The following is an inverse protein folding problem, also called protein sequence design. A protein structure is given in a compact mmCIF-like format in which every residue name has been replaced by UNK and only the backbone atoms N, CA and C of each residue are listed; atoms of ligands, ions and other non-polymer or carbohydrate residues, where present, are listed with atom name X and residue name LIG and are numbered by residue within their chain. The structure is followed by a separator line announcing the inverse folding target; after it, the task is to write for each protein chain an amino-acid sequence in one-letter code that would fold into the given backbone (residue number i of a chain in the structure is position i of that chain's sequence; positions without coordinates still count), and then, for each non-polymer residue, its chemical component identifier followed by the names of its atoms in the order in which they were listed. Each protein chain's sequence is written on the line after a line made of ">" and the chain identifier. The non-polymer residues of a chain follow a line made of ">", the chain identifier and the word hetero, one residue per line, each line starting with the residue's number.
data_IF_815973637252
#
_entry.id   IF_815973637252
#
_cell.length_a   1.000
_cell.length_b   1.000
_cell.length_c   1.000
_cell.angle_alpha   90.00
_cell.angle_beta   90.00
_cell.angle_gamma   90.00
#
_symmetry.space_group_name_H-M   'P 1'
#
loop_
_entity.id
_entity.type
_entity.pdbx_description
1 polymer ?
#
# COMPACT_ATOMS: atom_id res chain seq x y z
N UNK A 1 -9.69 0.89 -18.99
CA UNK A 1 -9.86 1.96 -18.11
C UNK A 1 -10.51 1.41 -16.49
N UNK A 2 -9.72 2.35 -16.03
CA UNK A 2 -10.54 2.13 -14.57
C UNK A 2 -11.79 2.38 -14.30
N UNK A 3 -12.22 1.37 -13.45
CA UNK A 3 -13.77 1.62 -12.60
C UNK A 3 -13.89 2.98 -12.32
N UNK A 4 -14.88 3.80 -12.32
CA UNK A 4 -15.59 5.18 -12.25
C UNK A 4 -15.24 5.44 -10.48
N UNK A 5 -15.56 3.92 -9.49
CA UNK A 5 -15.32 3.89 -7.93
C UNK A 5 -13.99 3.80 -7.38
N UNK A 6 -12.47 3.66 -8.50
CA UNK A 6 -11.96 3.42 -8.51
C UNK A 6 -10.78 4.44 -8.24
N UNK A 7 -9.66 4.80 -8.17
CA UNK A 7 -8.61 5.43 -8.52
C UNK A 7 -7.09 5.25 -8.17
N UNK A 8 -6.18 5.47 -8.77
CA UNK A 8 -4.58 5.33 -8.55
C UNK A 8 -4.12 6.31 -7.74
N UNK A 9 -5.02 7.19 -7.30
CA UNK A 9 -5.11 8.23 -6.20
C UNK A 9 -4.98 7.72 -4.81
N UNK A 10 -5.41 6.59 -4.99
CA UNK A 10 -6.31 5.45 -3.34
C UNK A 10 -5.93 4.29 -3.61
N UNK A 11 -5.31 4.08 -2.36
CA UNK A 11 -4.81 2.70 -1.88
C UNK A 11 -5.06 2.39 -0.29
N UNK A 12 -5.56 1.62 0.05
CA UNK A 12 -5.54 0.30 1.03
C UNK A 12 -3.72 -0.17 1.56
N UNK A 13 -3.05 -0.03 2.62
CA UNK A 13 -1.74 0.16 3.16
C UNK A 13 -1.62 -0.47 4.18
N UNK A 14 -0.04 -1.05 4.60
CA UNK A 14 0.57 -0.90 5.65
C UNK A 14 1.50 -0.18 5.66
N UNK A 15 1.55 0.75 6.67
CA UNK A 15 2.14 1.21 7.05
C UNK A 15 3.52 1.60 8.20
N UNK A 16 4.72 1.38 7.29
CA UNK A 16 5.85 0.59 8.41
C UNK A 16 5.69 1.61 9.59
N UNK A 17 6.01 1.42 10.67
CA UNK A 17 6.36 2.82 12.29
C UNK A 17 7.41 3.49 11.90
N UNK A 18 7.26 5.04 12.13
CA UNK A 18 8.18 6.10 12.29
C UNK A 18 9.91 5.17 12.42
N UNK A 19 9.45 4.68 13.71
CA UNK A 19 11.27 3.81 14.35
C UNK A 19 12.09 2.97 12.81
N UNK A 20 11.18 2.50 11.66
CA UNK A 20 12.10 2.11 10.79
C UNK A 20 12.24 2.90 9.41
N UNK A 21 10.97 3.95 9.48
CA UNK A 21 10.93 4.69 7.83
C UNK A 21 11.88 5.28 7.76
N UNK A 22 12.91 6.13 8.52
CA UNK A 22 14.02 6.70 8.52
C UNK A 22 14.69 6.31 7.31
N UNK A 23 15.51 5.36 7.83
CA UNK A 23 16.53 4.54 6.56
C UNK A 23 15.94 4.23 5.50
N UNK A 24 14.60 3.40 5.49
CA UNK A 24 14.08 3.17 3.90
C UNK A 24 13.56 4.61 3.29
N UNK A 25 13.21 5.51 3.73
CA UNK A 25 13.17 6.38 2.78
C UNK A 25 14.26 7.73 2.53
N UNK A 26 15.34 7.49 3.49
CA UNK A 26 16.73 7.39 2.83
C UNK A 26 17.46 7.41 1.24
N UNK A 27 16.79 5.80 1.48
CA UNK A 27 17.06 5.08 -0.09
C UNK A 27 16.12 5.26 -0.94
N UNK A 28 14.88 5.53 -1.08
CA UNK A 28 13.61 6.17 -1.61
C UNK A 28 13.87 7.47 -2.08
N UNK A 29 14.36 8.40 -1.31
CA UNK A 29 14.48 9.75 -1.84
C UNK A 29 15.65 9.95 -3.07
N UNK A 30 16.93 9.01 -2.98
CA UNK A 30 17.45 8.89 -3.95
C UNK A 30 16.89 8.13 -5.16
N UNK A 31 16.24 6.83 -5.65
CA UNK A 31 16.21 5.75 -5.82
C UNK A 31 14.44 4.99 -6.65
N UNK A 32 13.57 6.32 -6.12
CA UNK A 32 12.55 6.04 -5.81
C UNK A 32 11.24 7.25 -6.55
N UNK A 33 11.08 7.24 -8.33
CA UNK A 33 10.52 8.57 -8.66
C UNK A 33 9.27 8.91 -8.01
N UNK A 34 8.01 7.83 -7.08
CA UNK A 34 7.10 8.00 -6.48
C UNK A 34 7.61 8.70 -5.13
N UNK A 35 8.75 8.81 -4.58
CA UNK A 35 8.82 9.25 -2.88
C UNK A 35 8.30 10.35 -2.55
N UNK A 36 7.77 11.45 -3.49
CA UNK A 36 6.96 12.95 -3.33
C UNK A 36 5.69 12.38 -2.85
N UNK A 37 5.07 11.35 -3.42
CA UNK A 37 3.98 11.21 -3.62
C UNK A 37 3.43 10.33 -2.56
N UNK A 38 4.23 9.52 -2.61
CA UNK A 38 3.56 8.57 -1.31
C UNK A 38 4.82 7.76 0.00
N UNK A 39 4.28 7.48 0.91
CA UNK A 39 5.31 7.65 2.32
C UNK A 39 5.15 6.01 1.85
N UNK A 40 6.84 5.23 2.60
CA UNK A 40 7.16 3.75 2.33
C UNK A 40 5.72 2.87 2.46
N UNK A 41 5.58 1.87 1.96
CA UNK A 41 4.13 1.41 2.41
C UNK A 41 4.58 -0.08 1.40
N UNK A 42 2.91 -1.00 1.87
CA UNK A 42 3.00 -2.48 1.46
C UNK A 42 1.38 -2.09 1.12
N UNK A 43 1.35 -2.17 -0.29
CA UNK A 43 0.48 -2.13 -0.85
C UNK A 43 -0.68 -3.76 -0.56
N UNK A 44 -2.08 -3.25 0.28
CA UNK A 44 -2.85 -4.14 0.35
C UNK A 44 -3.94 -4.44 -0.39
N UNK A 45 -4.42 -3.37 -1.39
CA UNK A 45 -5.42 -3.00 -2.21
C UNK A 45 -5.11 -1.88 -3.09
N UNK A 46 -5.08 -1.99 -4.40
CA UNK A 46 -4.78 -1.12 -5.31
C UNK A 46 -4.82 -1.19 -6.61
N UNK A 47 -6.07 -0.57 -7.28
CA UNK A 47 -6.39 0.62 -7.01
C UNK A 47 -7.52 0.49 -6.05
N UNK A 48 -7.54 1.69 -5.34
CA UNK A 48 -8.74 1.41 -4.24
C UNK A 48 -9.67 2.73 -4.51
N UNK A 49 -10.72 2.57 -3.62
CA UNK A 49 -12.02 3.65 -3.65
C UNK A 49 -11.72 5.14 -4.01
N UNK A 50 -12.42 5.53 -5.13
CA UNK A 50 -12.18 7.33 -5.44
C UNK A 50 -12.27 8.06 -4.55
N UNK A 51 -13.42 7.83 -4.02
CA UNK A 51 -13.31 8.93 -2.71
C UNK A 51 -13.44 8.04 -1.36
N UNK A 52 -12.49 7.76 -0.69
CA UNK A 52 -12.01 7.00 0.85
C UNK A 52 -12.82 7.93 1.86
N UNK A 53 -12.35 9.33 1.87
CA UNK A 53 -12.82 10.16 2.89
C UNK A 53 -13.54 11.30 2.79
N UNK A 54 -14.16 12.25 3.61
CA UNK A 54 -14.81 13.34 3.59
C UNK A 54 -13.93 14.51 4.19
N UNK A 55 -13.69 15.29 3.61
CA UNK A 55 -13.71 16.71 3.43
C UNK A 55 -14.27 17.83 4.51
N UNK A 56 -14.21 18.02 5.75
CA UNK A 56 -14.72 19.16 6.37
C UNK A 56 -13.86 20.45 6.28
N UNK A 57 -14.38 21.31 5.78
CA UNK A 57 -13.76 22.76 5.92
C UNK A 57 -14.05 23.35 4.17
N UNK A 58 -13.69 24.61 4.25
CA UNK A 58 -13.49 24.91 2.74
C UNK A 58 -12.27 25.96 2.49
N UNK A 59 -11.25 25.42 3.17
CA UNK A 59 -10.18 25.92 2.43
C UNK A 59 -8.90 25.48 3.63
N UNK A 60 -7.65 26.37 3.85
CA UNK A 60 -6.61 25.88 4.50
C UNK A 60 -6.78 25.69 5.64
N UNK A 61 -6.37 24.69 5.86
CA UNK A 61 -7.05 23.88 7.66
C UNK A 61 -8.01 22.79 7.43
N UNK A 62 -8.90 22.35 6.24
CA UNK A 62 -9.40 21.47 5.66
C UNK A 62 -9.25 19.86 7.10
N UNK A 63 -9.95 19.64 7.38
CA UNK A 63 -9.86 18.31 8.21
C UNK A 63 -10.27 16.97 7.11
N UNK A 64 -9.76 16.34 6.79
CA UNK A 64 -9.69 14.28 6.47
C UNK A 64 -9.83 13.56 6.98
N UNK A 65 -11.25 12.94 7.07
CA UNK A 65 -11.85 11.50 8.01
C UNK A 65 -11.95 10.48 7.04
N UNK A 66 -11.20 9.59 7.32
CA UNK A 66 -12.19 7.89 6.57
C UNK A 66 -13.18 8.23 6.64
N UNK A 67 -14.39 7.88 5.89
CA UNK A 67 -15.44 7.49 5.57
C UNK A 67 -16.07 6.70 6.29
N UNK A 68 -17.38 6.65 7.60
CA UNK A 68 -17.35 5.57 8.43
C UNK A 68 -17.96 4.44 7.78
N UNK A 69 -18.79 4.70 6.57
CA UNK A 69 -18.78 2.98 6.12
C UNK A 69 -17.48 2.22 5.52
N UNK A 70 -16.55 3.14 5.38
CA UNK A 70 -14.79 2.09 4.98
C UNK A 70 -14.62 1.86 6.29
N UNK A 71 -14.71 2.98 7.14
CA UNK A 71 -13.82 2.87 8.77
C UNK A 71 -14.46 1.39 9.36
N UNK A 72 -15.49 1.38 8.95
CA UNK A 72 -16.49 0.19 9.88
C UNK A 72 -15.90 -1.15 9.11
N UNK A 73 -16.07 -1.19 7.51
CA UNK A 73 -15.71 -2.61 7.05
C UNK A 73 -13.93 -2.51 7.26
N UNK A 74 -13.29 -1.60 7.03
CA UNK A 74 -11.92 -1.85 7.90
C UNK A 74 -11.71 -2.90 8.83
N UNK A 75 -12.32 -2.10 10.28
CA UNK A 75 -12.60 -2.40 11.48
C UNK A 75 -13.05 -3.78 11.62
N UNK A 76 -14.30 -4.21 11.01
CA UNK A 76 -14.54 -5.89 11.13
C UNK A 76 -13.65 -6.76 10.39
N UNK A 77 -12.91 -6.11 9.39
CA UNK A 77 -12.00 -7.42 8.82
C UNK A 77 -10.71 -7.51 9.90
N UNK A 78 -10.06 -6.34 10.28
CA UNK A 78 -9.12 -6.79 11.46
C UNK A 78 -9.28 -6.70 12.57
N UNK A 79 -10.43 -6.65 13.43
CA UNK A 79 -10.75 -7.09 14.23
C UNK A 79 -10.98 -9.01 14.36
N UNK A 80 -11.00 -9.52 13.23
CA UNK A 80 -10.73 -10.77 13.66
C UNK A 80 -9.35 -11.25 13.23
N UNK A 81 -8.48 -10.41 13.46
CA UNK A 81 -7.10 -10.76 12.58
C UNK A 81 -6.40 -10.13 13.64
N UNK A 82 -5.20 -12.06 14.02
CA UNK A 82 -4.71 -11.64 15.19
C UNK A 82 -4.04 -10.68 14.86
N UNK A 83 -3.00 -9.83 16.24
CA UNK A 83 -1.99 -9.03 15.34
C UNK A 83 -0.52 -9.81 15.32
N UNK A 84 -0.14 -9.26 14.15
CA UNK A 84 1.36 -9.93 13.72
C UNK A 84 2.43 -8.87 13.23
N UNK A 85 3.85 -10.11 13.61
CA UNK A 85 4.81 -8.93 13.29
C UNK A 85 4.88 -9.41 12.11
N UNK A 86 5.86 -8.03 11.38
CA UNK A 86 6.27 -7.94 10.18
C UNK A 86 7.89 -7.99 10.26
N UNK A 87 8.54 -8.11 9.51
CA UNK A 87 10.22 -7.83 9.40
C UNK A 87 10.00 -8.27 7.77
N UNK A 88 11.09 -7.21 7.36
CA UNK A 88 11.90 -6.98 5.46
C UNK A 88 12.86 -7.46 5.67
N UNK A 89 13.07 -7.98 4.79
CA UNK A 89 13.94 -8.80 4.45
C UNK A 89 14.73 -8.06 3.46
N UNK A 90 16.33 -7.64 3.84
CA UNK A 90 17.16 -6.80 2.43
C UNK A 90 17.82 -7.77 2.20
N UNK A 91 18.68 -8.78 2.61
CA UNK A 91 18.94 -9.80 1.69
C UNK A 91 18.37 -10.32 1.13
N UNK A 92 19.47 -10.27 -0.50
CA UNK A 92 17.87 -10.60 -1.75
C UNK A 92 16.78 -10.53 -1.66
N UNK A 93 17.28 -8.71 -2.29
CA UNK A 93 16.21 -7.63 -1.97
C UNK A 93 15.21 -8.42 -3.82
N UNK A 94 13.69 -8.16 -3.78
CA UNK A 94 13.16 -9.13 -4.78
C UNK A 94 12.82 -7.86 -5.81
N UNK A 95 13.08 -7.83 -7.34
CA UNK A 95 12.95 -7.06 -8.66
C UNK A 95 11.46 -7.75 -9.19
N UNK A 96 11.20 -6.03 -9.79
CA UNK A 96 9.46 -6.37 -10.87
C UNK A 96 10.14 -5.61 -12.27
N UNK A 97 10.03 -6.28 -13.03
CA UNK A 97 10.50 -5.96 -14.21
C UNK A 97 9.53 -5.12 -14.93
N UNK A 98 9.24 -4.16 -15.22
CA UNK A 98 8.87 -2.93 -15.97
C UNK A 98 9.20 -3.05 -17.41
N UNK A 99 9.99 -3.05 -17.69
CA UNK A 99 10.63 -3.50 -18.90
C UNK A 99 12.02 -3.58 -18.80
N UNK A 100 12.23 -3.79 -20.33
CA UNK A 100 14.29 -4.26 -20.34
C UNK A 100 15.14 -3.11 -19.87
N UNK A 101 14.95 -2.31 -19.70
CA UNK A 101 15.90 -0.89 -18.66
C UNK A 101 15.06 -0.34 -17.52
N UNK A 102 14.10 -1.45 -16.96
CA UNK A 102 13.69 -0.22 -15.60
C UNK A 102 12.79 -1.73 -14.93
N UNK A 103 13.52 -2.02 -13.72
CA UNK A 103 13.09 -2.54 -12.83
C UNK A 103 13.12 -1.82 -11.52
N UNK A 104 11.83 -2.36 -10.25
CA UNK A 104 11.77 -1.84 -9.14
C UNK A 104 11.84 -2.78 -8.21
N UNK A 105 13.15 -2.29 -7.75
CA UNK A 105 13.88 -3.06 -6.31
C UNK A 105 12.70 -3.10 -5.38
N UNK A 106 12.62 -3.92 -4.15
CA UNK A 106 11.78 -4.05 -3.08
C UNK A 106 11.92 -5.18 -2.11
N UNK A 107 11.65 -4.55 -1.29
CA UNK A 107 11.70 -5.42 0.28
C UNK A 107 10.62 -6.32 0.53
N UNK A 108 10.95 -7.66 0.71
CA UNK A 108 9.62 -8.73 1.13
C UNK A 108 9.54 -8.81 2.72
N UNK A 109 8.02 -8.93 3.21
CA UNK A 109 7.88 -9.17 4.20
C UNK A 109 8.18 -10.96 4.61
N UNK A 110 8.68 -11.20 6.13
CA UNK A 110 9.05 -12.57 5.99
C UNK A 110 7.87 -13.35 6.70
N UNK A 111 6.74 -12.60 6.67
CA UNK A 111 5.59 -13.42 7.34
C UNK A 111 4.51 -13.49 6.12
N UNK A 112 3.90 -14.58 6.30
CA UNK A 112 2.99 -14.92 5.27
C UNK A 112 1.31 -14.35 5.94
N UNK A 113 1.40 -13.29 6.84
CA UNK A 113 0.06 -13.47 7.56
C UNK A 113 -0.62 -11.74 7.30
N UNK A 114 0.22 -11.39 6.22
CA UNK A 114 -0.27 -10.51 5.21
C UNK A 114 -0.76 -10.62 4.30
N UNK A 115 -0.54 -12.13 3.57
CA UNK A 115 -1.69 -12.82 2.65
C UNK A 115 -2.91 -12.58 3.30
N UNK A 116 -2.93 -13.13 4.71
CA UNK A 116 -4.65 -13.63 5.21
C UNK A 116 -5.38 -12.14 5.51
N UNK A 117 -4.27 -11.31 5.88
CA UNK A 117 -5.07 -9.95 6.27
C UNK A 117 -5.40 -9.29 4.92
N UNK A 118 -4.80 -9.38 3.32
CA UNK A 118 -5.00 -9.04 2.40
C UNK A 118 -6.26 -9.63 1.77
N UNK A 119 -6.30 -11.22 1.89
CA UNK A 119 -6.93 -11.96 1.07
C UNK A 119 -8.28 -11.46 1.93
N UNK A 120 -8.66 -11.00 3.59
CA UNK A 120 -9.90 -10.96 4.07
C UNK A 120 -10.37 -9.53 3.84
N UNK A 121 -9.37 -8.54 3.80
CA UNK A 121 -9.60 -7.42 2.72
C UNK A 121 -9.96 -7.03 1.74
N UNK A 122 -10.07 -8.33 0.75
CA UNK A 122 -9.95 -8.39 -0.56
C UNK A 122 -11.41 -8.89 -0.74
N UNK A 123 -11.72 -10.08 0.03
CA UNK A 123 -13.19 -10.26 0.02
C UNK A 123 -14.60 -9.83 0.70
N UNK A 124 -13.96 -8.36 1.73
CA UNK A 124 -14.63 -7.37 2.32
C UNK A 124 -14.55 -6.53 1.09
N UNK A 125 -14.14 -5.92 0.23
CA UNK A 125 -13.91 -5.16 -0.53
C UNK A 125 -13.59 -5.63 -2.00
N UNK A 126 -14.95 -6.14 -2.53
CA UNK A 126 -14.81 -7.26 -3.64
C UNK A 126 -14.71 -6.31 -5.05
N UNK A 127 -15.55 -5.00 -4.49
CA UNK A 127 -15.38 -4.41 -5.64
C UNK A 127 -14.18 -3.69 -6.45
N UNK A 128 -13.27 -3.97 -5.59
CA UNK A 128 -11.38 -2.93 -5.57
C UNK A 128 -10.82 -4.19 -6.29
N UNK A 129 -11.13 -4.74 -7.06
CA UNK A 129 -10.38 -5.54 -7.78
C UNK A 129 -10.22 -5.93 -9.13
N UNK A 130 -9.81 -4.11 -9.56
CA UNK A 130 -9.03 -4.32 -10.62
C UNK A 130 -7.73 -4.58 -11.32
N UNK A 131 -7.02 -5.17 -10.34
CA UNK A 131 -5.81 -5.96 -10.53
C UNK A 131 -5.64 -7.34 -10.30
N UNK A 132 -5.70 -8.07 -11.11
CA UNK A 132 -5.54 -9.17 -10.82
C UNK A 132 -4.74 -10.51 -10.84
N UNK A 133 -3.91 -9.55 -10.61
CA UNK A 133 -2.32 -10.65 -10.20
C UNK A 133 -2.24 -10.65 -9.20
N UNK A 134 -1.28 -11.89 -9.34
CA UNK A 134 -1.24 -12.62 -7.74
C UNK A 134 -0.76 -11.75 -6.54
N UNK A 135 -1.48 -11.55 -5.50
CA UNK A 135 -0.86 -10.75 -4.57
C UNK A 135 0.52 -11.23 -4.52
N UNK A 136 1.81 -10.35 -4.21
CA UNK A 136 2.99 -10.32 -3.61
C UNK A 136 3.50 -8.79 -3.10
N UNK A 137 3.18 -9.31 -1.81
CA UNK A 137 2.92 -8.12 -0.09
C UNK A 137 4.74 -7.74 -0.54
N UNK A 138 5.15 -6.62 -0.58
CA UNK A 138 5.98 -5.96 -0.90
C UNK A 138 6.15 -4.20 -0.66
N UNK A 139 7.46 -3.92 -0.56
CA UNK A 139 7.76 -2.59 0.25
C UNK A 139 8.55 -1.96 -1.18
N UNK A 140 8.26 -1.25 -2.13
CA UNK A 140 9.23 -0.54 -2.83
C UNK A 140 10.34 0.52 -2.35
N UNK A 141 11.34 -0.05 -2.79
CA UNK A 141 12.90 0.86 -2.24
C UNK A 141 13.07 1.85 -3.01
N UNK A 142 13.07 1.73 -4.81
CA UNK A 142 13.37 2.00 -5.69
C UNK A 142 13.14 1.59 -7.04
N UNK A 143 13.61 2.34 -7.90
CA UNK A 143 14.11 2.08 -9.55
C UNK A 143 15.03 1.64 -10.02
N UNK A 144 15.53 0.78 -10.54
CA UNK A 144 16.82 0.18 -11.32
C UNK A 144 17.13 0.31 -12.76
N UNK A 145 17.91 0.89 -13.51
CA UNK A 145 18.08 0.49 -14.89
C UNK A 145 19.22 -0.43 -15.07
N UNK A 146 18.56 -1.09 -16.05
CA UNK A 146 19.90 -2.63 -16.60
C UNK A 146 20.33 -2.09 -17.54
#
# INVERSE_FOLDING_TARGET
>A
QLPAHLSHKSALILLPPSSIAAPIEAVRRVHDKYFARWPPHINLLYPFLALPSVTIGQGKGDLVFLREEIRTRIQKVVGSIDAFRVALSADSPGTFSHSQRSKTVWLGPTTRSIHQLQAALQAEFSECDADQRLFTPHLSVGQARS
#
